data_IF_374508076756
#
_entry.id   IF_374508076756
#
_cell.length_a   1.000
_cell.length_b   1.000
_cell.length_c   1.000
_cell.angle_alpha   90.00
_cell.angle_beta   90.00
_cell.angle_gamma   90.00
#
_symmetry.space_group_name_H-M   'P 1'
#
loop_
_entity.id
_entity.type
_entity.pdbx_description
1 polymer ?
#
# COMPACT_ATOMS: atom_id res chain seq x y z
N UNK A 1 18.85 -17.33 -33.30
CA UNK A 1 19.94 -17.77 -33.32
C UNK A 1 20.14 -18.94 -32.09
N UNK A 2 19.08 -18.99 -31.22
CA UNK A 2 18.98 -20.49 -29.91
C UNK A 2 18.36 -21.13 -30.53
N UNK A 3 17.22 -21.36 -31.75
CA UNK A 3 17.00 -22.45 -32.09
C UNK A 3 17.42 -22.87 -33.45
N UNK A 4 18.69 -22.63 -34.01
CA UNK A 4 19.61 -23.12 -34.53
C UNK A 4 20.63 -23.83 -33.60
N UNK A 5 21.07 -23.53 -32.81
CA UNK A 5 21.89 -24.25 -31.76
C UNK A 5 21.57 -25.45 -31.60
N UNK A 6 20.00 -25.22 -30.61
CA UNK A 6 19.00 -26.31 -30.41
C UNK A 6 19.10 -27.40 -31.23
N UNK A 7 18.90 -27.55 -32.86
CA UNK A 7 19.00 -28.22 -33.95
C UNK A 7 19.63 -29.02 -33.90
N UNK A 8 20.84 -28.33 -34.21
CA UNK A 8 22.37 -28.65 -34.14
C UNK A 8 22.28 -30.15 -32.94
N UNK A 9 22.35 -29.45 -31.18
CA UNK A 9 22.21 -30.84 -30.62
C UNK A 9 21.51 -31.81 -30.76
N UNK A 10 19.85 -31.62 -30.87
CA UNK A 10 18.98 -32.22 -31.72
C UNK A 10 19.23 -33.32 -32.75
N UNK A 11 20.00 -32.99 -33.50
CA UNK A 11 20.44 -33.81 -34.95
C UNK A 11 22.11 -34.10 -34.68
N UNK A 12 22.65 -34.09 -33.40
CA UNK A 12 24.09 -34.22 -33.85
C UNK A 12 24.57 -35.81 -33.39
N UNK A 13 23.58 -36.84 -33.29
CA UNK A 13 23.58 -38.05 -33.74
C UNK A 13 23.70 -38.93 -35.19
N UNK A 14 22.81 -38.13 -35.86
CA UNK A 14 22.17 -38.38 -37.54
C UNK A 14 23.48 -37.09 -38.38
N UNK A 15 23.67 -36.34 -38.19
CA UNK A 15 24.63 -35.66 -38.88
C UNK A 15 25.83 -34.57 -38.07
N UNK A 16 27.26 -35.32 -38.66
CA UNK A 16 28.12 -34.38 -38.36
C UNK A 16 28.09 -32.63 -37.87
N UNK A 17 28.69 -32.66 -36.82
CA UNK A 17 28.32 -31.04 -36.26
C UNK A 17 28.58 -29.98 -36.93
N UNK A 18 29.94 -30.29 -38.08
CA UNK A 18 31.12 -29.34 -38.90
C UNK A 18 29.81 -28.96 -40.06
N UNK A 19 29.19 -30.23 -40.74
CA UNK A 19 28.22 -30.26 -41.70
C UNK A 19 27.11 -29.26 -41.31
N UNK A 20 26.21 -29.46 -39.79
CA UNK A 20 25.43 -28.63 -39.98
C UNK A 20 26.16 -27.03 -39.29
N UNK A 21 26.64 -26.89 -38.79
CA UNK A 21 27.31 -25.52 -38.46
C UNK A 21 27.57 -24.20 -39.70
N UNK A 22 28.37 -25.27 -41.06
CA UNK A 22 28.62 -24.37 -42.14
C UNK A 22 27.03 -24.18 -42.95
N UNK A 23 26.27 -24.98 -42.93
CA UNK A 23 25.18 -24.72 -43.32
C UNK A 23 24.36 -24.19 -42.55
N UNK A 24 24.28 -23.72 -41.49
CA UNK A 24 23.52 -22.40 -40.55
C UNK A 24 24.08 -21.66 -40.66
N UNK A 25 25.70 -21.39 -40.91
CA UNK A 25 26.05 -20.36 -40.87
C UNK A 25 26.32 -20.03 -39.68
N UNK A 26 26.69 -21.00 -38.84
CA UNK A 26 27.66 -20.89 -37.14
C UNK A 26 29.25 -21.12 -36.99
N UNK A 27 29.75 -20.44 -36.81
CA UNK A 27 31.34 -21.01 -36.23
C UNK A 27 31.25 -21.91 -35.38
N UNK A 28 31.89 -23.03 -35.33
CA UNK A 28 32.15 -24.20 -35.04
C UNK A 28 32.57 -23.55 -33.61
N UNK A 29 33.45 -22.91 -32.94
CA UNK A 29 34.12 -22.60 -31.84
C UNK A 29 33.11 -22.01 -31.02
N UNK A 30 31.70 -21.13 -31.77
CA UNK A 30 30.94 -20.57 -30.80
C UNK A 30 30.03 -21.82 -30.71
N UNK A 31 29.74 -23.11 -31.39
CA UNK A 31 28.72 -23.83 -30.97
C UNK A 31 29.21 -24.61 -29.60
N UNK A 32 30.24 -24.93 -29.61
CA UNK A 32 31.12 -25.49 -28.34
C UNK A 32 31.18 -24.69 -27.12
N UNK A 33 31.48 -23.07 -27.54
CA UNK A 33 31.24 -22.50 -26.30
C UNK A 33 30.35 -22.23 -25.88
N UNK A 34 29.08 -22.27 -26.50
CA UNK A 34 27.77 -22.37 -26.12
C UNK A 34 27.52 -23.58 -25.55
N UNK A 35 27.60 -24.64 -26.30
CA UNK A 35 27.68 -25.84 -25.20
C UNK A 35 28.36 -26.10 -23.65
N UNK A 36 29.52 -25.46 -23.69
CA UNK A 36 30.17 -25.94 -22.49
C UNK A 36 29.45 -25.09 -21.56
N UNK A 37 28.75 -23.71 -22.11
CA UNK A 37 28.61 -22.39 -21.02
C UNK A 37 26.42 -23.40 -20.71
N UNK A 38 26.33 -24.37 -21.16
CA UNK A 38 24.76 -24.96 -20.90
C UNK A 38 24.48 -25.07 -19.40
N UNK A 39 25.21 -26.02 -18.51
CA UNK A 39 25.43 -25.48 -17.35
C UNK A 39 25.06 -24.54 -16.55
N UNK A 40 25.80 -23.61 -16.55
CA UNK A 40 25.57 -22.44 -16.56
C UNK A 40 24.42 -21.40 -16.52
N UNK A 41 23.75 -21.41 -18.12
CA UNK A 41 22.24 -21.47 -18.36
C UNK A 41 21.43 -21.93 -17.86
N UNK A 42 21.74 -23.45 -17.38
CA UNK A 42 20.07 -24.17 -16.89
C UNK A 42 20.36 -23.90 -15.21
N UNK A 43 21.33 -23.33 -15.04
CA UNK A 43 21.64 -22.57 -13.10
C UNK A 43 20.78 -21.22 -13.13
N UNK A 44 21.23 -20.41 -14.21
CA UNK A 44 20.78 -19.10 -14.04
C UNK A 44 19.06 -19.10 -14.49
N UNK A 45 18.82 -20.61 -15.09
CA UNK A 45 17.38 -20.45 -15.40
C UNK A 45 16.78 -21.29 -14.35
N UNK A 46 16.97 -22.11 -13.76
CA UNK A 46 16.41 -22.92 -11.93
C UNK A 46 16.55 -21.64 -11.04
N UNK A 47 17.47 -19.96 -11.14
CA UNK A 47 17.16 -19.18 -9.79
C UNK A 47 16.45 -18.25 -10.55
N UNK A 48 16.31 -18.09 -11.61
CA UNK A 48 15.05 -17.29 -12.22
C UNK A 48 13.48 -18.07 -11.81
N UNK A 49 13.53 -19.24 -11.88
CA UNK A 49 12.23 -19.93 -11.68
C UNK A 49 11.82 -20.08 -10.29
N UNK A 50 12.51 -20.18 -9.76
CA UNK A 50 12.66 -20.02 -8.08
C UNK A 50 12.35 -18.65 -7.57
N UNK A 51 13.22 -17.92 -7.86
CA UNK A 51 12.95 -16.47 -7.85
C UNK A 51 11.46 -15.92 -8.12
N UNK A 52 11.30 -16.28 -9.51
CA UNK A 52 9.39 -16.15 -9.55
C UNK A 52 8.36 -17.13 -9.52
N UNK A 53 8.42 -18.40 -8.31
CA UNK A 53 7.55 -18.90 -7.59
C UNK A 53 7.70 -17.99 -6.17
N UNK A 54 9.12 -17.61 -5.37
CA UNK A 54 8.94 -16.62 -4.16
C UNK A 54 8.04 -15.55 -4.97
N UNK A 55 8.39 -14.74 -5.93
CA UNK A 55 7.21 -13.51 -6.36
C UNK A 55 5.85 -13.88 -6.23
N UNK A 56 5.42 -14.96 -6.84
CA UNK A 56 4.10 -15.56 -7.26
C UNK A 56 3.31 -15.47 -5.28
N UNK A 57 4.31 -16.02 -5.03
CA UNK A 57 3.81 -16.47 -3.12
C UNK A 57 3.93 -15.53 -2.22
N UNK A 58 4.51 -14.20 -2.46
CA UNK A 58 4.78 -12.95 -1.84
C UNK A 58 3.09 -12.04 -2.30
N UNK A 59 3.37 -12.04 -3.95
CA UNK A 59 2.18 -11.69 -4.80
C UNK A 59 0.45 -12.38 -3.78
N UNK A 60 0.76 -13.65 -4.19
CA UNK A 60 -0.31 -14.25 -3.46
C UNK A 60 -0.94 -14.03 -1.83
N UNK A 61 0.08 -14.01 -0.97
CA UNK A 61 -0.17 -13.40 0.54
C UNK A 61 -0.24 -12.20 0.52
N UNK A 62 -0.33 -11.37 -0.68
CA UNK A 62 -0.86 -9.81 -0.40
C UNK A 62 -2.24 -10.31 -0.83
N UNK A 63 -2.97 -11.10 -1.34
CA UNK A 63 -3.99 -10.97 -2.18
C UNK A 63 -3.80 -9.95 -3.72
N UNK A 64 -2.95 -10.18 -4.07
CA UNK A 64 -2.47 -9.78 -5.05
C UNK A 64 -2.16 -8.14 -5.12
N UNK A 65 -1.94 -7.16 -4.14
CA UNK A 65 -2.10 -6.23 -3.79
C UNK A 65 -0.80 -5.10 -4.05
N UNK A 66 0.30 -5.84 -3.81
CA UNK A 66 1.51 -5.70 -4.03
C UNK A 66 2.41 -5.46 -5.94
N UNK A 67 2.42 -4.69 -5.99
CA UNK A 67 3.78 -4.17 -6.95
C UNK A 67 5.33 -4.85 -6.43
N UNK A 68 5.79 -4.51 -8.06
CA UNK A 68 7.30 -4.79 -7.78
C UNK A 68 8.58 -4.19 -6.56
N UNK A 69 8.35 -2.61 -6.39
CA UNK A 69 8.83 -1.98 -4.88
C UNK A 69 8.66 -2.93 -3.63
N UNK A 70 6.85 -3.45 -3.34
CA UNK A 70 6.75 -3.99 -2.00
C UNK A 70 7.48 -5.66 -2.11
N UNK A 71 7.23 -6.16 -3.42
CA UNK A 71 7.60 -7.52 -3.41
C UNK A 71 9.07 -7.61 -3.45
N UNK A 72 9.97 -6.68 -3.62
CA UNK A 72 11.40 -6.48 -3.52
C UNK A 72 11.76 -6.49 -2.24
N UNK A 73 11.11 -5.71 -1.33
CA UNK A 73 11.07 -5.30 0.21
C UNK A 73 11.08 -6.02 0.95
N UNK A 74 10.20 -7.44 0.67
CA UNK A 74 9.66 -8.76 0.97
C UNK A 74 10.72 -9.67 0.82
N UNK A 75 11.22 -9.54 -0.41
CA UNK A 75 12.18 -10.53 -1.00
C UNK A 75 13.64 -10.34 -0.32
N UNK A 76 14.07 -9.00 -0.16
CA UNK A 76 15.29 -8.62 0.93
C UNK A 76 15.09 -8.80 2.25
N UNK A 77 13.95 -8.63 3.19
CA UNK A 77 13.58 -9.46 3.99
C UNK A 77 14.12 -10.66 4.67
N UNK A 78 13.33 -11.79 3.63
CA UNK A 78 13.71 -13.11 3.44
C UNK A 78 15.11 -13.45 2.86
N UNK A 79 15.85 -12.23 2.93
CA UNK A 79 17.60 -12.59 2.76
C UNK A 79 17.54 -12.55 0.97
N UNK A 80 16.83 -12.55 -0.21
CA UNK A 80 17.27 -12.34 -1.79
C UNK A 80 17.79 -10.87 -1.92
N UNK A 81 19.39 -10.72 -2.24
CA UNK A 81 19.56 -10.39 -2.68
C UNK A 81 19.56 -9.92 -4.67
N UNK A 82 18.56 -9.31 -4.60
CA UNK A 82 18.02 -9.03 -6.38
C UNK A 82 17.79 -7.38 -5.98
N UNK A 83 17.92 -6.77 -7.23
CA UNK A 83 17.33 -5.46 -7.60
C UNK A 83 15.95 -5.62 -7.80
N UNK A 84 15.49 -4.57 -7.57
CA UNK A 84 14.25 -4.03 -7.95
C UNK A 84 13.77 -3.98 -9.53
N UNK A 85 14.70 -3.54 -10.24
CA UNK A 85 14.36 -3.79 -11.69
C UNK A 85 13.97 -5.55 -12.04
N UNK A 86 14.69 -6.28 -11.48
CA UNK A 86 14.99 -7.39 -12.16
C UNK A 86 13.52 -8.11 -11.48
N UNK A 87 13.09 -8.16 -10.23
CA UNK A 87 11.65 -8.30 -9.63
C UNK A 87 10.40 -7.69 -10.78
N UNK A 88 10.67 -6.53 -11.07
CA UNK A 88 9.48 -5.66 -12.18
C UNK A 88 9.82 -6.75 -13.34
N UNK A 89 11.17 -6.78 -13.85
CA UNK A 89 11.34 -7.55 -15.17
C UNK A 89 10.81 -9.07 -14.80
N UNK A 90 10.81 -9.83 -14.10
CA UNK A 90 10.30 -11.19 -13.34
C UNK A 90 8.71 -11.03 -13.51
N UNK A 91 8.00 -10.42 -12.55
CA UNK A 91 6.74 -10.13 -12.74
C UNK A 91 6.26 -9.30 -13.88
N UNK A 92 6.47 -8.91 -14.70
CA UNK A 92 6.33 -8.96 -16.55
C UNK A 92 6.31 -9.81 -17.00
N UNK A 93 7.45 -10.97 -16.88
CA UNK A 93 7.38 -12.31 -18.03
C UNK A 93 6.73 -13.15 -17.01
N UNK A 94 6.13 -13.41 -15.84
CA UNK A 94 5.33 -14.29 -15.26
C UNK A 94 3.56 -13.59 -15.54
N UNK A 95 3.48 -12.34 -15.91
CA UNK A 95 2.04 -12.25 -16.22
C UNK A 95 1.60 -11.12 -14.80
N UNK A 96 2.43 -11.37 -13.78
CA UNK A 96 2.02 -10.81 -12.16
C UNK A 96 1.86 -9.27 -12.51
N UNK A 97 0.52 -8.94 -12.26
CA UNK A 97 0.10 -7.22 -12.41
C UNK A 97 -0.54 -6.77 -11.61
N UNK A 98 -0.32 -5.78 -10.30
CA UNK A 98 -1.26 -5.51 -9.14
C UNK A 98 -2.24 -4.44 -9.73
N UNK A 99 -3.25 -4.93 -9.24
CA UNK A 99 -4.51 -3.52 -9.20
C UNK A 99 -3.79 -2.18 -9.36
N UNK A 100 -4.48 -1.48 -10.44
CA UNK A 100 -3.98 0.57 -11.18
C UNK A 100 -5.56 1.13 -10.04
N UNK A 101 -4.99 2.07 -9.58
CA UNK A 101 -6.10 3.03 -9.32
C UNK A 101 -6.47 3.69 -10.09
N UNK A 102 -8.21 4.11 -9.93
CA UNK A 102 -8.86 5.00 -10.74
C UNK A 102 -7.95 6.45 -11.17
N UNK A 103 -8.15 7.38 -11.46
CA UNK A 103 -7.58 8.67 -12.32
C UNK A 103 -8.78 9.59 -11.35
N UNK A 104 -9.87 8.94 -10.98
CA UNK A 104 -10.89 10.30 -10.65
C UNK A 104 -11.60 9.57 -9.47
N UNK A 105 -11.39 10.42 -8.34
CA UNK A 105 -12.10 10.70 -6.97
C UNK A 105 -13.46 11.53 -7.24
N UNK A 106 -14.76 11.60 -7.19
CA UNK A 106 -15.48 12.55 -6.79
C UNK A 106 -15.40 13.37 -5.29
N UNK A 107 -15.84 14.34 -6.03
CA UNK A 107 -15.41 15.78 -4.82
C UNK A 107 -16.72 15.31 -3.79
N UNK A 108 -16.31 14.88 -2.87
CA UNK A 108 -17.42 14.74 -1.69
C UNK A 108 -17.46 15.58 -0.21
N UNK A 109 -16.69 16.28 0.19
CA UNK A 109 -16.64 17.49 1.25
C UNK A 109 -17.45 18.54 0.78
N UNK A 110 -18.83 18.27 1.89
CA UNK A 110 -19.56 19.89 1.95
C UNK A 110 -18.84 20.85 2.95
N UNK A 111 -17.70 21.50 2.40
CA UNK A 111 -17.62 22.76 2.71
C UNK A 111 -18.47 24.22 3.51
N UNK A 112 -19.35 24.03 2.63
CA UNK A 112 -20.58 25.19 3.20
C UNK A 112 -21.69 25.16 4.23
N UNK A 113 -20.58 25.47 5.37
CA UNK A 113 -21.42 25.45 6.61
C UNK A 113 -21.00 26.74 6.96
N UNK A 114 -21.86 27.34 8.19
CA UNK A 114 -21.60 28.83 9.15
C UNK A 114 -20.74 27.91 10.52
N UNK A 115 -20.14 27.32 10.34
CA UNK A 115 -19.02 26.72 11.69
C UNK A 115 -17.62 27.38 11.71
N UNK A 116 -17.01 27.62 12.52
CA UNK A 116 -15.88 28.15 12.40
C UNK A 116 -14.84 27.26 12.24
N UNK A 117 -13.80 27.50 11.43
CA UNK A 117 -13.18 26.39 10.70
C UNK A 117 -11.39 27.03 11.31
N UNK A 118 -10.97 25.93 12.27
CA UNK A 118 -9.99 25.91 12.78
C UNK A 118 -8.06 26.60 11.92
N UNK A 119 -7.53 27.37 12.32
CA UNK A 119 -6.38 27.33 11.19
C UNK A 119 -5.98 26.06 11.08
N UNK A 120 -5.16 25.99 9.80
CA UNK A 120 -3.90 25.04 9.38
C UNK A 120 -2.82 24.98 10.18
N UNK A 121 -2.37 24.48 11.03
CA UNK A 121 -1.24 24.00 12.10
C UNK A 121 -0.03 23.23 11.23
N UNK A 122 -0.63 22.45 10.03
CA UNK A 122 0.11 21.55 10.05
C UNK A 122 0.93 22.00 8.35
N UNK A 123 0.63 23.05 7.89
CA UNK A 123 1.27 23.45 6.81
C UNK A 123 2.31 22.65 5.58
N UNK A 124 1.46 21.37 5.81
CA UNK A 124 2.33 20.32 4.87
C UNK A 124 3.62 19.62 5.24
N UNK A 125 3.86 20.00 6.62
CA UNK A 125 5.06 19.28 7.23
C UNK A 125 4.08 17.73 7.51
N UNK A 126 4.83 17.16 6.40
CA UNK A 126 4.38 15.55 6.93
C UNK A 126 5.91 14.53 7.20
N UNK A 127 6.94 15.29 7.39
CA UNK A 127 7.93 14.82 8.09
C UNK A 127 8.43 14.77 9.80
N UNK A 128 7.77 13.76 10.26
CA UNK A 128 7.32 13.41 11.36
C UNK A 128 8.16 12.31 11.65
N UNK A 129 8.69 12.26 12.88
CA UNK A 129 9.52 11.38 13.65
C UNK A 129 8.88 10.61 14.80
N UNK A 130 7.86 10.96 15.29
CA UNK A 130 7.24 11.08 16.58
C UNK A 130 6.31 10.62 16.41
N UNK A 131 5.62 9.17 16.97
CA UNK A 131 4.31 9.09 16.82
C UNK A 131 3.38 9.77 17.93
N UNK A 132 1.86 9.71 17.31
CA UNK A 132 0.94 10.86 18.28
C UNK A 132 1.62 12.22 18.57
N UNK A 133 1.94 12.66 17.65
CA UNK A 133 1.94 14.52 17.11
C UNK A 133 0.85 15.20 16.75
N UNK A 134 0.60 14.47 15.45
CA UNK A 134 -0.01 14.85 14.35
C UNK A 134 -1.05 13.56 14.00
N UNK A 135 -2.41 13.74 14.03
CA UNK A 135 -3.22 12.83 13.03
C UNK A 135 -4.16 13.47 12.80
N UNK A 136 -4.09 12.80 11.65
CA UNK A 136 -5.37 13.30 10.13
C UNK A 136 -6.13 12.71 10.22
N UNK A 137 -7.52 13.09 9.94
CA UNK A 137 -8.60 12.26 9.66
C UNK A 137 -9.48 12.83 8.54
N UNK A 138 -10.40 12.04 8.05
CA UNK A 138 -11.25 11.85 6.76
C UNK A 138 -12.30 11.18 6.58
N UNK A 139 -13.09 10.90 6.04
CA UNK A 139 -14.18 10.19 5.35
C UNK A 139 -14.52 9.41 3.98
N UNK A 140 -14.59 8.35 4.24
CA UNK A 140 -14.47 7.68 2.73
C UNK A 140 -16.10 6.96 2.61
N UNK A 141 -16.65 6.59 1.19
CA UNK A 141 -18.02 6.33 1.05
C UNK A 141 -17.40 5.06 -0.03
N UNK A 142 -18.31 3.97 0.44
CA UNK A 142 -18.32 2.49 0.54
C UNK A 142 -19.54 2.26 0.01
N UNK A 143 -19.28 1.46 -1.60
CA UNK A 143 -20.56 1.23 -2.00
C UNK A 143 -21.09 -0.06 -1.74
N UNK A 144 -22.42 -0.48 -1.40
CA UNK A 144 -23.12 -1.88 -1.08
C UNK A 144 -24.01 -2.19 -1.95
N UNK A 145 -24.91 -2.81 -2.11
CA UNK A 145 -25.84 -2.86 -3.01
C UNK A 145 -26.75 -2.44 -2.06
N UNK A 146 -27.14 -2.74 -0.66
CA UNK A 146 -27.90 -1.92 0.58
C UNK A 146 -27.58 -0.62 0.23
N UNK A 147 -26.49 0.35 -0.07
CA UNK A 147 -26.59 1.73 -0.21
C UNK A 147 -25.22 2.10 0.37
N UNK A 148 -24.54 3.08 0.64
CA UNK A 148 -23.86 3.73 1.30
C UNK A 148 -23.83 3.10 2.27
N UNK A 149 -22.16 2.42 2.64
CA UNK A 149 -21.39 2.42 4.23
C UNK A 149 -20.66 3.81 4.15
N UNK A 150 -20.30 4.55 5.23
CA UNK A 150 -19.28 5.29 5.42
C UNK A 150 -18.39 5.15 6.78
N UNK A 151 -16.90 5.10 6.35
CA UNK A 151 -16.29 5.09 6.77
C UNK A 151 -15.02 6.57 7.38
N UNK A 152 -15.22 6.69 8.69
CA UNK A 152 -14.21 7.70 8.83
C UNK A 152 -12.83 6.99 9.48
N UNK A 153 -12.00 7.85 9.44
CA UNK A 153 -10.61 7.01 9.47
C UNK A 153 -9.24 7.83 10.40
N UNK A 154 -8.78 8.16 11.35
CA UNK A 154 -8.01 8.34 11.91
C UNK A 154 -6.21 7.99 11.79
N UNK A 155 -5.43 8.27 11.57
CA UNK A 155 -4.35 8.01 10.78
C UNK A 155 -3.28 8.89 11.89
N UNK A 156 -2.10 7.99 12.25
CA UNK A 156 -0.94 8.84 12.59
C UNK A 156 -0.01 9.17 11.33
N UNK A 157 0.34 10.18 11.67
CA UNK A 157 1.47 10.52 10.55
C UNK A 157 2.71 10.40 10.52
N UNK A 158 3.71 9.88 11.70
CA UNK A 158 4.30 9.20 11.78
C UNK A 158 4.56 7.98 11.38
N UNK A 159 3.77 6.93 11.94
CA UNK A 159 3.71 5.46 12.03
C UNK A 159 3.17 5.10 10.29
N UNK A 160 2.39 5.71 10.01
CA UNK A 160 0.93 5.59 9.13
C UNK A 160 0.07 4.85 9.36
N UNK A 161 -0.12 4.45 10.79
CA UNK A 161 -0.93 3.30 11.23
C UNK A 161 -2.12 4.03 11.11
N UNK A 162 -3.25 3.40 11.37
CA UNK A 162 -5.23 3.48 11.30
C UNK A 162 -5.18 3.51 12.72
N UNK A 163 -5.20 4.22 13.49
CA UNK A 163 -5.65 4.34 15.28
C UNK A 163 -6.82 4.41 15.44
N UNK A 164 -7.44 4.78 14.56
CA UNK A 164 -8.93 4.83 14.96
C UNK A 164 -9.91 5.09 13.36
N UNK A 165 -11.07 3.97 13.46
CA UNK A 165 -12.24 4.22 12.48
C UNK A 165 -13.63 3.83 13.18
N UNK A 166 -14.33 3.76 12.25
CA UNK A 166 -15.55 3.68 12.72
C UNK A 166 -16.60 3.80 11.35
N UNK A 167 -17.56 3.19 11.28
CA UNK A 167 -18.33 2.60 10.22
C UNK A 167 -19.59 3.24 10.66
N UNK A 168 -20.41 4.02 9.86
CA UNK A 168 -21.77 3.97 9.60
C UNK A 168 -22.63 3.76 8.78
N UNK A 169 -24.08 3.83 8.99
CA UNK A 169 -24.82 3.86 7.32
C UNK A 169 -25.50 5.51 7.36
N UNK A 170 -25.48 6.45 8.26
CA UNK A 170 -25.71 7.65 7.90
C UNK A 170 -24.39 8.36 8.24
N UNK A 171 -24.21 9.71 7.48
CA UNK A 171 -23.15 10.64 7.56
C UNK A 171 -23.25 11.66 8.53
N UNK A 172 -22.90 11.27 9.62
CA UNK A 172 -23.34 11.96 11.02
C UNK A 172 -22.20 12.39 11.74
N UNK A 173 -21.82 13.31 12.68
CA UNK A 173 -20.45 13.50 13.46
C UNK A 173 -19.86 13.10 14.23
N UNK A 174 -21.33 11.82 14.56
CA UNK A 174 -20.78 10.56 15.94
C UNK A 174 -20.31 9.88 14.92
N UNK A 175 -20.07 9.57 13.58
CA UNK A 175 -19.44 8.93 12.88
C UNK A 175 -17.84 9.42 12.97
N UNK A 176 -17.37 10.11 13.30
CA UNK A 176 -16.26 10.96 13.22
C UNK A 176 -15.73 11.14 14.81
N UNK A 177 -16.63 11.27 15.78
CA UNK A 177 -16.51 11.12 17.24
C UNK A 177 -16.36 10.09 17.57
N UNK A 178 -16.70 8.64 17.25
CA UNK A 178 -16.43 7.48 17.53
C UNK A 178 -14.86 7.13 16.97
N UNK A 179 -14.64 7.31 16.04
CA UNK A 179 -13.65 7.09 15.08
C UNK A 179 -12.23 7.86 15.99
N UNK A 180 -12.59 8.96 16.64
CA UNK A 180 -11.81 9.82 17.49
C UNK A 180 -11.36 9.01 18.75
N UNK A 181 -12.92 8.70 19.47
CA UNK A 181 -12.93 7.91 20.67
C UNK A 181 -11.93 6.83 20.66
N UNK A 182 -11.91 5.70 19.55
CA UNK A 182 -11.00 5.00 19.17
C UNK A 182 -9.63 4.49 19.22
N UNK A 183 -9.22 6.04 18.52
CA UNK A 183 -7.92 6.42 18.44
C UNK A 183 -7.21 6.98 20.01
N UNK A 184 -7.94 7.74 20.80
CA UNK A 184 -7.29 7.99 22.10
C UNK A 184 -7.41 6.74 22.91
N UNK A 185 -8.76 6.30 23.08
CA UNK A 185 -8.48 5.41 23.62
C UNK A 185 -7.47 3.91 23.59
N UNK A 186 -7.16 3.73 21.78
CA UNK A 186 -6.10 3.16 21.96
C UNK A 186 -4.43 3.47 21.98
N UNK A 187 -4.34 4.69 21.39
CA UNK A 187 -2.92 5.52 21.73
C UNK A 187 -2.60 5.74 22.93
N UNK A 188 -3.62 6.54 23.72
CA UNK A 188 -3.65 7.58 24.84
C UNK A 188 -2.63 8.90 24.76
N UNK A 189 -3.03 9.62 23.86
CA UNK A 189 -1.80 10.75 23.14
C UNK A 189 -1.57 11.70 23.83
N UNK A 190 -0.63 12.50 23.97
CA UNK A 190 0.28 13.38 24.82
C UNK A 190 -0.84 14.58 24.51
N UNK A 191 -1.31 15.70 25.63
CA UNK A 191 -1.91 16.99 25.32
C UNK A 191 -1.19 17.61 24.47
N UNK A 192 -1.89 18.10 23.18
CA UNK A 192 -1.17 19.21 22.26
C UNK A 192 -1.08 18.58 20.96
N UNK A 193 -1.49 17.00 21.22
CA UNK A 193 -1.71 16.49 19.75
C UNK A 193 -2.70 17.32 18.97
N UNK A 194 -1.97 17.59 17.41
CA UNK A 194 -2.97 17.95 16.49
C UNK A 194 -3.57 16.96 15.69
N UNK A 195 -5.04 17.54 15.73
CA UNK A 195 -5.66 16.83 14.91
C UNK A 195 -5.85 17.56 13.52
N UNK A 196 -5.52 16.96 12.12
CA UNK A 196 -5.80 18.12 10.95
C UNK A 196 -6.92 16.89 10.31
N UNK A 197 -7.64 17.73 9.72
CA UNK A 197 -8.70 16.85 9.15
C UNK A 197 -9.36 18.21 7.93
N UNK A 198 -10.38 17.42 6.89
CA UNK A 198 -10.69 18.70 5.73
C UNK A 198 -12.12 19.21 6.69
N UNK A 199 -12.32 20.33 5.51
CA UNK A 199 -13.10 21.14 6.17
C UNK A 199 -14.76 21.05 6.14
N UNK A 200 -14.81 19.92 6.15
CA UNK A 200 -15.87 18.75 6.54
C UNK A 200 -17.03 19.49 7.37
N UNK A 201 -18.28 19.51 7.36
CA UNK A 201 -19.42 19.48 8.69
C UNK A 201 -19.14 19.20 10.00
N UNK A 202 -19.13 17.52 9.40
CA UNK A 202 -18.73 16.86 10.77
C UNK A 202 -17.42 16.86 11.78
N UNK A 203 -16.36 17.55 11.24
CA UNK A 203 -15.21 18.02 12.07
C UNK A 203 -15.32 19.40 12.90
N UNK A 204 -15.99 19.99 12.04
CA UNK A 204 -16.79 21.52 12.34
C UNK A 204 -17.50 22.00 13.08
N UNK A 205 -18.37 20.93 13.56
CA UNK A 205 -19.23 20.74 14.79
C UNK A 205 -18.81 21.02 16.05
N UNK A 206 -19.60 22.10 17.05
CA UNK A 206 -19.70 22.34 18.72
C UNK A 206 -19.25 20.64 18.98
N UNK A 207 -19.78 19.58 18.96
CA UNK A 207 -19.78 18.42 19.90
C UNK A 207 -18.08 17.45 19.13
N UNK A 208 -17.81 17.91 18.31
CA UNK A 208 -16.51 17.39 17.95
C UNK A 208 -15.27 18.31 18.32
N UNK A 209 -15.85 19.22 18.22
CA UNK A 209 -14.31 20.19 19.01
C UNK A 209 -14.54 20.00 20.47
N UNK A 210 -16.08 20.17 21.16
CA UNK A 210 -15.92 19.90 22.21
C UNK A 210 -15.12 18.68 22.90
N UNK A 211 -15.02 17.60 22.20
CA UNK A 211 -14.30 16.41 22.35
C UNK A 211 -12.72 16.06 22.24
N UNK A 212 -12.59 17.23 21.46
CA UNK A 212 -11.26 17.58 21.03
C UNK A 212 -10.40 18.22 21.95
N UNK A 213 -11.35 19.06 22.38
CA UNK A 213 -10.81 20.22 23.86
C UNK A 213 -10.93 19.15 24.92
N UNK A 214 -12.02 18.25 25.10
CA UNK A 214 -11.62 17.30 26.59
C UNK A 214 -10.63 16.41 27.02
N UNK A 215 -9.61 16.29 25.73
CA UNK A 215 -8.42 15.27 25.52
C UNK A 215 -7.26 16.09 25.37
N UNK A 216 -7.58 17.47 24.93
CA UNK A 216 -6.46 18.70 25.06
C UNK A 216 -6.05 18.24 23.77
N UNK A 217 -6.28 17.47 22.53
CA UNK A 217 -5.97 17.76 21.18
C UNK A 217 -6.51 19.42 20.59
N UNK A 218 -5.45 19.79 19.89
CA UNK A 218 -5.45 21.13 18.54
C UNK A 218 -6.02 20.60 17.40
N UNK A 219 -7.23 21.21 17.12
CA UNK A 219 -8.00 21.11 15.95
C UNK A 219 -6.82 21.65 14.97
N UNK A 220 -6.76 21.35 13.49
CA UNK A 220 -6.49 21.77 12.36
C UNK A 220 -7.17 21.49 11.05
N UNK A 221 -7.32 22.43 10.45
CA UNK A 221 -7.70 22.47 8.92
C UNK A 221 -7.58 22.35 7.66
N UNK A 222 -7.34 21.79 6.86
CA UNK A 222 -7.11 22.09 5.76
C UNK A 222 -7.37 23.49 4.96
N UNK A 223 -6.94 24.04 4.12
CA UNK A 223 -7.53 25.48 3.27
C UNK A 223 -8.05 25.13 2.42
N UNK A 224 -9.56 25.90 2.27
CA UNK A 224 -10.49 25.71 1.25
C UNK A 224 -9.82 25.54 -0.23
N UNK A 225 -10.60 24.23 -0.57
CA UNK A 225 -10.47 23.78 -1.79
C UNK A 225 -9.08 23.10 -1.95
N UNK A 226 -8.01 22.92 -0.94
CA UNK A 226 -6.73 22.18 -1.41
C UNK A 226 -6.77 20.54 -0.58
N UNK A 227 -6.81 19.92 -1.47
CA UNK A 227 -6.92 18.75 -0.83
C UNK A 227 -5.32 17.92 -0.90
N UNK A 228 -4.36 18.75 -0.80
CA UNK A 228 -2.80 18.26 -0.59
C UNK A 228 -2.78 18.84 0.57
N UNK A 229 -3.39 19.42 1.25
CA UNK A 229 -3.04 19.58 2.78
C UNK A 229 -3.56 18.29 3.71
N UNK A 230 -4.25 16.98 2.92
CA UNK A 230 -4.37 16.06 3.95
C UNK A 230 -4.24 14.96 3.12
N UNK A 231 -2.96 15.11 2.01
CA UNK A 231 -2.74 14.06 1.39
C UNK A 231 -2.19 12.30 1.89
N UNK A 232 -1.52 12.15 2.95
CA UNK A 232 -1.82 10.86 3.52
C UNK A 232 -2.95 10.42 3.62
N UNK A 233 -3.65 10.82 4.14
CA UNK A 233 -5.35 10.25 4.08
C UNK A 233 -5.65 9.88 2.93
N UNK A 234 -5.43 11.13 1.67
CA UNK A 234 -6.19 10.22 0.22
C UNK A 234 -5.19 9.47 0.22
N UNK A 235 -4.08 9.16 0.34
CA UNK A 235 -3.01 7.96 -0.17
C UNK A 235 -3.59 6.56 0.64
N UNK A 236 -4.20 6.92 1.44
CA UNK A 236 -4.93 5.66 2.77
C UNK A 236 -6.26 5.49 1.96
N UNK A 237 -7.06 5.95 1.68
CA UNK A 237 -8.57 5.92 1.10
C UNK A 237 -8.06 5.71 -0.65
N UNK A 238 -7.04 6.24 -1.78
CA UNK A 238 -6.76 5.25 -2.25
C UNK A 238 -6.12 4.07 -2.88
N UNK A 239 -5.40 3.84 -1.62
CA UNK A 239 -5.09 2.71 -1.26
C UNK A 239 -6.46 1.46 -1.30
N UNK A 240 -7.28 1.78 -0.20
CA UNK A 240 -7.96 0.93 0.23
C UNK A 240 -9.09 0.73 -0.98
N UNK A 241 -9.38 1.59 -1.69
CA UNK A 241 -10.26 1.58 -2.68
C UNK A 241 -9.66 1.28 -4.01
N UNK A 242 -8.43 1.37 -4.08
CA UNK A 242 -7.71 0.16 -5.43
C UNK A 242 -7.76 -1.15 -5.00
N UNK A 243 -7.22 -1.52 -4.16
CA UNK A 243 -6.46 -2.97 -2.90
C UNK A 243 -8.02 -3.44 -2.86
N UNK A 244 -8.82 -3.20 -2.38
CA UNK A 244 -10.63 -3.91 -1.77
C UNK A 244 -11.73 -3.29 -2.51
N UNK A 245 -12.17 -1.88 -2.45
CA UNK A 245 -13.70 -1.70 -3.03
C UNK A 245 -13.58 -1.57 -4.21
N UNK A 246 -13.04 -1.45 -5.10
CA UNK A 246 -12.66 -1.41 -6.37
C UNK A 246 -12.65 -2.94 -6.89
N UNK A 247 -12.29 -3.72 -6.08
CA UNK A 247 -12.42 -5.06 -6.68
C UNK A 247 -13.42 -6.12 -5.97
N UNK A 248 -14.13 -5.53 -5.05
CA UNK A 248 -14.88 -6.38 -3.82
C UNK A 248 -16.26 -5.68 -4.69
N UNK A 249 -17.71 -6.54 -4.89
CA UNK A 249 -18.84 -6.03 -5.18
C UNK A 249 -19.63 -6.18 -3.69
N UNK A 250 -19.77 -5.57 -2.55
CA UNK A 250 -20.47 -6.14 -1.50
C UNK A 250 -22.04 -6.18 -1.53
N UNK A 251 -22.26 -7.06 -0.90
CA UNK A 251 -23.82 -7.50 -1.38
C UNK A 251 -24.23 -6.63 0.10
N UNK A 252 -23.34 -6.61 0.60
CA UNK A 252 -24.39 -6.15 2.04
C UNK A 252 -23.48 -5.25 3.27
N UNK A 253 -23.99 -4.53 3.87
CA UNK A 253 -23.30 -3.21 4.91
C UNK A 253 -22.24 -4.20 5.69
N UNK A 254 -22.87 -5.51 6.05
CA UNK A 254 -22.45 -6.20 7.12
C UNK A 254 -21.04 -6.61 6.36
N UNK A 255 -20.91 -7.51 5.04
CA UNK A 255 -19.85 -8.08 4.30
C UNK A 255 -18.99 -6.73 4.09
N UNK A 256 -19.05 -5.49 3.68
CA UNK A 256 -18.36 -4.35 3.93
C UNK A 256 -17.81 -3.94 5.02
N UNK A 257 -18.48 -4.18 6.10
CA UNK A 257 -17.62 -4.05 7.73
C UNK A 257 -16.87 -5.05 7.78
N UNK A 258 -16.85 -6.58 7.49
CA UNK A 258 -15.88 -7.45 7.50
C UNK A 258 -14.86 -7.28 6.90
N UNK A 259 -14.82 -7.01 5.59
CA UNK A 259 -13.63 -7.01 4.88
C UNK A 259 -12.91 -5.77 4.95
N UNK A 260 -13.23 -4.21 5.78
CA UNK A 260 -12.54 -3.41 6.21
C UNK A 260 -12.17 -3.62 7.12
N UNK A 261 -12.50 -4.34 8.34
CA UNK A 261 -12.08 -4.56 9.19
C UNK A 261 -10.64 -5.16 9.16
N UNK A 262 -11.15 -6.41 8.54
CA UNK A 262 -9.74 -7.44 7.83
C UNK A 262 -8.67 -5.95 7.02
N UNK A 263 -9.21 -5.37 5.99
CA UNK A 263 -7.92 -4.46 5.77
C UNK A 263 -7.50 -4.09 6.54
N UNK A 264 -8.01 -3.03 7.31
CA UNK A 264 -7.04 -2.08 8.49
C UNK A 264 -6.81 -2.81 9.31
N UNK A 265 -7.31 -3.28 10.46
CA UNK A 265 -6.61 -4.22 11.22
C UNK A 265 -5.58 -4.78 11.12
N UNK A 266 -5.48 -6.11 10.03
CA UNK A 266 -4.80 -7.16 9.46
C UNK A 266 -4.00 -6.83 8.67
N UNK A 267 -4.31 -6.61 7.62
CA UNK A 267 -3.27 -6.26 6.19
C UNK A 267 -2.48 -4.67 6.39
N UNK A 268 -3.57 -3.36 6.29
CA UNK A 268 -3.10 -2.32 6.47
C UNK A 268 -2.01 -2.23 7.51
N UNK A 269 -2.35 -2.07 8.59
CA UNK A 269 -1.35 -1.92 9.77
C UNK A 269 -0.44 -2.84 10.13
N UNK A 270 -0.75 -3.85 9.98
CA UNK A 270 -0.05 -5.20 10.39
C UNK A 270 1.25 -5.59 9.24
N UNK A 271 0.94 -5.82 7.63
CA UNK A 271 1.46 -6.09 7.47
C UNK A 271 1.53 -5.50 5.78
N UNK A 272 0.67 -4.40 5.37
CA UNK A 272 1.47 -3.59 4.09
C UNK A 272 2.56 -3.02 4.70
N UNK A 273 3.07 -2.80 3.85
CA UNK A 273 4.46 -2.10 3.51
C UNK A 273 4.26 -0.97 2.79
N UNK A 274 4.90 0.48 3.71
CA UNK A 274 4.91 1.70 3.01
C UNK A 274 6.24 1.82 2.94
N UNK A 275 6.10 2.83 1.44
CA UNK A 275 7.87 3.16 1.33
C UNK A 275 8.00 4.62 2.05
N UNK A 276 7.00 5.40 2.13
CA UNK A 276 6.77 6.53 3.61
C UNK A 276 7.96 6.47 4.38
N UNK A 277 7.85 4.97 5.53
CA UNK A 277 8.73 4.58 6.35
C UNK A 277 9.46 3.84 6.37
N UNK A 278 10.00 3.47 4.88
CA UNK A 278 11.17 2.76 4.76
C UNK A 278 11.10 1.23 4.19
N UNK A 279 9.30 0.85 3.31
CA UNK A 279 9.19 -0.18 3.33
C UNK A 279 8.51 -1.20 4.85
N UNK A 280 8.60 -0.63 6.02
CA UNK A 280 8.17 -1.37 7.16
C UNK A 280 6.80 -0.97 7.37
N UNK A 281 5.98 -2.47 8.14
CA UNK A 281 4.39 -1.58 8.41
C UNK A 281 4.18 -0.77 9.25
N UNK A 282 3.13 -0.16 9.59
CA UNK A 282 2.41 0.91 10.23
C UNK A 282 2.62 0.42 11.43
N UNK A 283 3.08 -0.79 12.43
CA UNK A 283 2.77 -1.15 13.38
C UNK A 283 4.69 -1.45 13.62
N UNK A 284 5.26 -1.93 12.85
CA UNK A 284 6.75 -2.18 13.15
C UNK A 284 7.28 -0.76 13.15
N UNK A 285 6.58 0.44 12.38
CA UNK A 285 6.88 1.70 12.66
C UNK A 285 7.03 2.19 13.85
N UNK A 286 5.57 2.03 14.07
CA UNK A 286 5.49 2.53 15.86
C UNK A 286 6.07 1.46 16.91
N UNK A 287 6.40 0.59 16.90
CA UNK A 287 7.25 -0.14 18.09
C UNK A 287 8.79 0.50 17.52
N UNK A 288 9.37 0.64 16.54
CA UNK A 288 10.36 0.95 16.45
C UNK A 288 10.90 2.43 16.86
N UNK A 289 9.60 3.06 16.31
CA UNK A 289 10.00 4.82 16.88
C UNK A 289 9.25 5.03 18.44
N UNK A 290 9.27 4.24 18.94
CA UNK A 290 8.53 3.97 20.04
C UNK A 290 9.67 3.77 21.02
N UNK A 291 10.47 2.89 20.37
CA UNK A 291 11.83 2.20 21.32
C UNK A 291 12.45 3.46 21.61
N UNK A 292 13.27 4.29 20.02
CA UNK A 292 14.01 5.08 19.82
C UNK A 292 13.90 6.30 20.73
N UNK A 293 12.53 6.73 21.35
CA UNK A 293 12.15 7.47 22.24
C UNK A 293 12.48 7.16 23.67
N UNK A 294 12.28 6.04 23.70
CA UNK A 294 12.86 5.57 25.52
C UNK A 294 14.22 5.41 25.67
N UNK A 295 15.02 5.57 24.33
CA UNK A 295 16.28 5.30 24.68
C UNK A 295 17.27 6.47 24.94
#
# INVERSE_FOLDING_TARGET
>A
MSAKLAFIVAHASEHAIRFMCRVLGIARSWFHAWQRAAPKRAERTAKRDRLGAEIREIFAESKGRYGAPRIHAELQDRGSRISKRTVAKLMQEKGIRPPRGKRRAPITTDSRHAHAVAPNLLNRNFELAVPDKVWLADISYIPTNEGWLYLAAVKDLATMEIVGWSMSERLKSTLCEDALKMAIRNCRPPKGLIHHSDRGVQYACADYRKLLGIHGVKASMSRKGNCLDNAPMESFFGSLKTELVHRTRFRTRREARAALFEYIEIFYNRRRRHSSIGYRTPAQARVDMTMAQAA
#
